data_IF_163260358873
#
_entry.id   IF_163260358873
#
_cell.length_a   1.000
_cell.length_b   1.000
_cell.length_c   1.000
_cell.angle_alpha   90.00
_cell.angle_beta   90.00
_cell.angle_gamma   90.00
#
_symmetry.space_group_name_H-M   'P 1'
#
loop_
_entity.id
_entity.type
_entity.pdbx_description
1 polymer ?
#
# COMPACT_ATOMS: atom_id res chain seq x y z
N UNK A 1 44.22 60.78 22.06
CA UNK A 1 44.03 59.31 21.17
C UNK A 1 44.66 57.95 22.02
N UNK A 2 44.38 57.02 21.80
CA UNK A 2 42.87 57.03 20.57
C UNK A 2 41.58 55.50 21.16
N UNK A 3 40.67 56.42 20.52
CA UNK A 3 39.18 55.41 20.73
C UNK A 3 39.33 53.72 20.49
N UNK A 4 38.79 52.68 21.21
CA UNK A 4 39.00 51.45 20.90
C UNK A 4 37.57 51.44 20.41
N UNK A 5 37.63 51.22 18.90
CA UNK A 5 37.03 50.98 17.52
C UNK A 5 36.14 49.33 18.16
N UNK A 6 35.13 49.45 18.73
CA UNK A 6 34.19 47.79 18.82
C UNK A 6 34.41 47.93 16.91
N UNK A 7 34.89 46.85 17.05
CA UNK A 7 34.50 46.06 15.53
C UNK A 7 33.06 45.67 15.20
N UNK A 8 32.12 46.52 14.46
CA UNK A 8 31.08 46.31 14.04
C UNK A 8 31.03 44.63 13.40
N UNK A 9 30.59 43.82 14.04
CA UNK A 9 30.41 42.51 13.41
C UNK A 9 29.33 42.65 12.24
N UNK A 10 30.20 42.40 10.76
CA UNK A 10 29.41 42.15 9.81
C UNK A 10 28.63 41.50 9.94
N UNK A 11 27.10 41.70 9.74
CA UNK A 11 25.81 40.69 10.04
C UNK A 11 25.73 39.77 8.36
N UNK A 12 27.30 39.76 7.65
CA UNK A 12 27.12 39.26 6.68
C UNK A 12 28.13 38.03 6.96
N UNK A 13 29.24 38.60 7.96
CA UNK A 13 29.92 36.69 7.95
C UNK A 13 29.47 36.14 8.98
N UNK A 14 28.43 36.45 10.05
CA UNK A 14 27.05 35.46 10.58
C UNK A 14 26.05 35.22 9.01
N UNK A 15 26.10 35.47 7.69
CA UNK A 15 25.68 34.50 7.14
C UNK A 15 26.58 33.52 5.91
N UNK A 16 27.74 33.32 6.70
CA UNK A 16 28.81 32.26 6.15
C UNK A 16 27.59 31.02 6.15
N UNK A 17 27.36 30.92 5.09
CA UNK A 17 26.17 29.61 4.97
C UNK A 17 26.51 28.28 5.70
N UNK A 18 26.74 27.63 6.51
CA UNK A 18 26.96 26.39 7.17
C UNK A 18 25.40 25.79 7.26
N UNK A 19 24.86 26.32 6.41
CA UNK A 19 23.46 25.21 6.57
C UNK A 19 23.93 24.11 6.06
N UNK A 20 23.10 23.38 7.44
CA UNK A 20 23.18 21.97 7.65
C UNK A 20 22.75 21.05 6.35
N UNK A 21 23.58 20.83 5.95
CA UNK A 21 23.83 19.80 4.85
C UNK A 21 22.66 18.45 5.73
N UNK A 22 21.70 17.63 4.58
CA UNK A 22 20.87 16.59 4.89
C UNK A 22 21.01 15.46 3.66
N UNK A 23 21.56 14.88 4.03
CA UNK A 23 21.89 13.92 2.83
C UNK A 23 20.76 12.57 3.29
N UNK A 24 20.00 12.25 2.37
CA UNK A 24 19.09 11.06 1.83
C UNK A 24 19.98 10.34 1.33
N UNK A 25 20.50 9.04 1.84
CA UNK A 25 20.67 7.96 0.53
C UNK A 25 18.95 7.62 0.25
N UNK A 26 18.79 7.05 -1.47
CA UNK A 26 17.97 6.99 -1.83
C UNK A 26 17.98 5.30 -2.05
N UNK A 27 17.15 4.77 -1.68
CA UNK A 27 16.78 3.19 -2.48
C UNK A 27 15.25 3.55 -3.36
N UNK A 28 15.60 3.05 -4.66
CA UNK A 28 14.29 3.27 -6.14
C UNK A 28 14.10 1.97 -6.54
N UNK A 29 12.71 1.60 -5.80
CA UNK A 29 12.21 0.31 -6.39
C UNK A 29 11.16 0.15 -7.22
N UNK A 30 11.57 -0.20 -8.38
CA UNK A 30 10.69 0.00 -9.04
C UNK A 30 9.93 -1.47 -9.61
N UNK A 31 8.34 -1.16 -8.97
CA UNK A 31 7.44 -2.39 -9.00
C UNK A 31 6.67 -2.66 -10.34
N UNK A 32 7.03 -3.49 -11.34
CA UNK A 32 6.45 -3.85 -12.17
C UNK A 32 6.13 -5.34 -13.05
N UNK A 33 5.47 -5.15 -14.06
CA UNK A 33 4.40 -6.19 -14.40
C UNK A 33 5.21 -6.80 -15.86
N UNK A 34 5.45 -5.95 -16.80
CA UNK A 34 6.23 -6.68 -17.90
C UNK A 34 7.43 -4.65 -18.74
N UNK A 35 8.01 -4.71 -19.07
CA UNK A 35 8.89 -4.01 -19.10
C UNK A 35 8.69 -3.03 -20.45
N UNK A 36 7.07 -2.03 -20.44
CA UNK A 36 6.48 -1.04 -20.70
C UNK A 36 6.66 -0.34 -19.68
N UNK A 37 6.04 1.15 -20.44
CA UNK A 37 5.54 2.49 -19.73
C UNK A 37 4.43 1.79 -18.46
N UNK A 38 3.35 1.14 -19.53
CA UNK A 38 2.06 1.24 -19.11
C UNK A 38 2.23 -0.28 -17.88
N UNK A 39 3.14 -1.09 -18.05
CA UNK A 39 3.48 -2.18 -17.17
C UNK A 39 4.58 -1.88 -16.00
N UNK A 40 4.39 -0.40 -15.81
CA UNK A 40 5.26 0.22 -14.82
C UNK A 40 6.93 0.14 -14.90
N UNK A 41 7.09 -0.08 -16.07
CA UNK A 41 8.74 0.06 -16.05
C UNK A 41 9.53 0.88 -16.34
N UNK A 42 10.36 1.70 -15.46
CA UNK A 42 11.01 2.60 -15.20
C UNK A 42 12.53 2.02 -15.38
N UNK A 43 13.21 3.04 -16.80
CA UNK A 43 14.88 2.55 -16.80
C UNK A 43 15.55 3.34 -16.02
N UNK A 44 16.55 3.16 -15.24
CA UNK A 44 17.55 3.52 -15.12
C UNK A 44 18.30 5.07 -15.36
N UNK A 45 18.26 5.17 -16.32
CA UNK A 45 18.18 6.78 -16.54
C UNK A 45 17.16 7.57 -16.43
N UNK A 46 15.95 7.35 -16.37
CA UNK A 46 14.58 7.75 -16.41
C UNK A 46 14.88 8.20 -14.12
N UNK A 47 15.30 6.91 -13.70
CA UNK A 47 15.65 7.35 -12.23
C UNK A 47 16.65 8.43 -12.01
N UNK A 48 17.95 7.96 -12.56
CA UNK A 48 19.19 9.26 -12.34
C UNK A 48 18.43 10.50 -12.42
N UNK A 49 17.63 10.65 -13.89
CA UNK A 49 17.19 12.00 -14.12
C UNK A 49 15.96 12.42 -12.95
N UNK A 50 15.64 11.57 -12.14
CA UNK A 50 14.63 11.97 -11.18
C UNK A 50 15.32 12.40 -10.36
N UNK A 51 16.50 11.79 -10.14
CA UNK A 51 17.38 12.09 -8.34
C UNK A 51 18.30 13.16 -8.85
N UNK A 52 18.87 13.49 -10.26
CA UNK A 52 19.02 15.28 -10.24
C UNK A 52 17.87 16.35 -10.12
N UNK A 53 16.50 16.10 -10.76
CA UNK A 53 15.51 17.09 -10.51
C UNK A 53 15.69 17.60 -8.93
N UNK A 54 15.48 16.21 -8.30
CA UNK A 54 14.50 16.63 -6.74
C UNK A 54 16.53 17.33 -6.02
N UNK A 55 17.63 16.62 -6.58
CA UNK A 55 18.52 17.95 -6.37
C UNK A 55 19.26 19.05 -6.97
N UNK A 56 18.35 19.52 -7.96
CA UNK A 56 17.93 20.48 -8.49
C UNK A 56 17.04 21.60 -7.74
N UNK A 57 15.68 20.94 -7.52
CA UNK A 57 14.50 21.36 -6.61
C UNK A 57 14.90 21.95 -5.17
N UNK A 58 15.49 21.41 -4.47
CA UNK A 58 16.16 21.12 -3.39
C UNK A 58 17.49 21.84 -2.76
N UNK A 59 18.23 22.53 -4.18
CA UNK A 59 19.35 23.03 -4.04
C UNK A 59 19.71 24.05 -2.81
N UNK A 60 18.27 25.14 -2.49
CA UNK A 60 18.72 26.38 -1.82
C UNK A 60 18.16 25.78 -0.14
N UNK A 61 17.99 24.39 0.30
CA UNK A 61 17.33 24.36 0.82
C UNK A 61 18.21 23.09 2.32
N UNK A 62 19.30 23.08 1.76
CA UNK A 62 20.34 21.78 2.51
C UNK A 62 20.17 20.38 2.11
N UNK A 63 19.02 20.08 1.55
CA UNK A 63 18.62 18.69 1.56
C UNK A 63 19.00 18.15 -0.03
N UNK A 64 20.12 17.21 0.35
CA UNK A 64 20.61 16.65 -0.61
C UNK A 64 20.31 14.80 -1.39
N UNK A 65 20.03 14.26 -2.19
CA UNK A 65 19.55 13.02 -2.36
C UNK A 65 20.70 12.50 -3.11
N UNK A 66 20.84 11.11 -2.73
CA UNK A 66 21.89 10.34 -3.56
C UNK A 66 21.56 8.71 -3.95
N UNK A 67 21.59 8.63 -4.64
CA UNK A 67 20.92 7.09 -5.24
C UNK A 67 22.06 5.80 -4.71
N UNK A 68 21.62 5.08 -3.76
CA UNK A 68 22.24 4.57 -3.60
C UNK A 68 21.94 2.54 -4.40
N UNK A 69 20.85 2.60 -4.48
CA UNK A 69 20.25 1.33 -5.29
C UNK A 69 19.45 1.78 -6.25
N UNK A 70 18.94 1.60 -7.25
CA UNK A 70 17.62 0.72 -7.89
C UNK A 70 17.71 -0.52 -8.31
N UNK A 71 16.23 -0.79 -8.22
CA UNK A 71 15.93 -2.60 -8.04
C UNK A 71 14.48 -2.60 -9.06
N UNK A 72 15.27 -3.27 -10.40
CA UNK A 72 13.25 -3.36 -10.49
C UNK A 72 12.94 -4.56 -10.16
N UNK A 73 11.20 -5.19 -9.80
CA UNK A 73 11.09 -6.02 -8.82
C UNK A 73 9.97 -6.05 -10.33
N UNK A 74 9.70 -7.74 -10.58
CA UNK A 74 8.50 -8.08 -11.07
C UNK A 74 7.49 -8.85 -10.67
N UNK A 75 6.65 -7.83 -10.20
CA UNK A 75 5.57 -8.45 -8.89
C UNK A 75 4.32 -8.27 -9.67
N UNK A 76 3.27 -8.89 -10.39
CA UNK A 76 1.84 -8.62 -10.89
C UNK A 76 1.17 -8.15 -9.45
N UNK A 77 1.39 -9.44 -8.35
CA UNK A 77 0.35 -9.08 -7.12
C UNK A 77 0.93 -7.48 -6.42
N UNK A 78 2.15 -7.27 -6.32
CA UNK A 78 2.32 -5.94 -5.61
C UNK A 78 2.01 -4.96 -6.65
N UNK A 79 2.37 -5.32 -7.89
CA UNK A 79 2.09 -3.81 -9.07
C UNK A 79 0.08 -3.76 -8.80
N UNK A 80 -0.87 -4.48 -8.93
CA UNK A 80 -1.85 -4.27 -8.68
C UNK A 80 -2.30 -4.50 -7.29
N UNK A 81 -1.68 -4.97 -6.41
CA UNK A 81 -2.91 -4.90 -4.98
C UNK A 81 -2.43 -4.25 -4.01
N UNK A 82 -0.91 -3.49 -4.03
CA UNK A 82 -0.41 -2.56 -3.19
C UNK A 82 -1.46 -1.29 -2.89
N UNK A 83 -1.71 -1.38 -1.26
CA UNK A 83 -2.50 -0.04 -1.39
C UNK A 83 -2.10 0.28 -0.01
N UNK A 84 -2.57 1.55 0.98
CA UNK A 84 -1.48 1.75 2.24
C UNK A 84 -2.47 0.87 3.12
N UNK A 85 -1.48 0.52 3.99
CA UNK A 85 -1.85 -0.61 5.10
C UNK A 85 -2.13 -1.99 4.49
N UNK A 86 -2.14 -2.51 3.17
CA UNK A 86 -2.13 -3.91 2.52
C UNK A 86 -1.25 -4.83 3.02
N UNK A 87 -1.31 -5.97 3.11
CA UNK A 87 -0.56 -7.08 3.45
C UNK A 87 0.61 -7.02 2.36
N UNK A 88 -0.05 -7.00 1.18
CA UNK A 88 1.54 -6.37 0.18
C UNK A 88 2.13 -5.73 0.38
N UNK A 89 1.96 -4.37 0.93
CA UNK A 89 2.69 -3.42 1.18
C UNK A 89 3.78 -3.49 2.31
N UNK A 90 2.87 -4.50 3.35
CA UNK A 90 4.03 -4.57 4.85
C UNK A 90 4.74 -5.63 4.30
N UNK A 91 4.40 -6.62 3.27
CA UNK A 91 5.75 -8.36 2.73
C UNK A 91 6.31 -7.43 2.02
N UNK A 92 6.10 -6.43 1.58
CA UNK A 92 7.17 -5.15 -0.28
C UNK A 92 7.97 -4.61 0.86
N UNK A 93 7.55 -3.77 2.00
CA UNK A 93 8.37 -3.01 2.30
C UNK A 93 9.34 -3.70 3.72
N UNK A 94 8.75 -5.22 4.10
CA UNK A 94 9.94 -6.10 5.06
C UNK A 94 11.19 -6.45 3.90
N UNK A 95 10.92 -6.88 2.63
CA UNK A 95 12.30 -7.26 2.01
C UNK A 95 12.64 -6.48 1.49
N UNK A 96 12.36 -5.06 0.78
CA UNK A 96 12.67 -3.69 0.16
C UNK A 96 13.38 -2.89 0.66
N UNK A 97 12.82 -2.54 1.87
CA UNK A 97 13.24 -1.36 2.77
C UNK A 97 14.72 -1.50 2.99
N UNK A 98 15.77 -0.49 2.70
CA UNK A 98 16.71 -0.61 2.91
C UNK A 98 17.27 0.49 4.24
N UNK A 99 18.03 0.71 5.00
CA UNK A 99 18.90 1.79 5.45
C UNK A 99 18.29 2.05 7.08
N UNK A 100 18.60 3.64 7.57
CA UNK A 100 18.15 4.09 8.44
C UNK A 100 17.32 4.83 8.38
N UNK A 101 16.84 6.12 8.96
CA UNK A 101 16.38 7.02 9.59
C UNK A 101 16.73 8.15 8.00
N UNK A 102 17.94 7.79 7.70
CA UNK A 102 18.56 9.10 6.42
C UNK A 102 18.03 8.40 5.12
N UNK A 103 17.51 7.38 5.21
CA UNK A 103 17.02 6.65 4.31
C UNK A 103 15.95 6.16 3.36
N UNK A 104 15.69 7.46 1.67
CA UNK A 104 14.39 7.31 1.33
C UNK A 104 14.23 5.99 0.63
N UNK A 105 13.47 5.52 0.78
CA UNK A 105 12.88 4.44 -0.12
C UNK A 105 11.73 4.35 -1.03
N UNK A 106 11.72 4.77 -2.07
CA UNK A 106 10.98 5.05 -3.33
C UNK A 106 10.42 3.82 -3.90
N UNK A 107 8.74 3.57 -4.31
CA UNK A 107 8.19 2.67 -5.10
C UNK A 107 7.27 3.66 -5.93
N UNK A 108 7.59 2.35 -6.93
CA UNK A 108 7.01 2.92 -8.01
C UNK A 108 5.73 1.71 -8.45
N UNK A 109 4.50 2.13 -8.35
CA UNK A 109 3.63 1.31 -8.52
C UNK A 109 2.62 1.56 -9.52
N UNK A 110 1.85 0.82 -10.16
CA UNK A 110 0.47 1.56 -10.71
C UNK A 110 -0.09 2.02 -9.94
N UNK A 111 -1.51 3.39 -10.25
CA UNK A 111 -2.27 4.14 -10.15
C UNK A 111 -3.38 3.19 -10.32
N UNK A 112 -4.07 2.44 -9.54
CA UNK A 112 -5.66 2.29 -9.26
C UNK A 112 -6.96 2.83 -9.07
N UNK A 113 -7.35 3.43 -9.85
CA UNK A 113 -8.50 3.94 -9.63
C UNK A 113 -9.59 3.63 -8.58
N UNK A 114 -9.35 3.90 -7.46
CA UNK A 114 -10.28 3.26 -6.46
C UNK A 114 -11.31 3.78 -6.55
N UNK A 115 -12.53 3.29 -7.60
CA UNK A 115 -13.70 3.05 -7.52
C UNK A 115 -14.45 2.26 -6.32
N UNK A 116 -14.39 2.92 -5.16
CA UNK A 116 -15.21 2.03 -4.15
C UNK A 116 -15.32 0.72 -3.60
N UNK A 117 -14.47 0.55 -2.46
CA UNK A 117 -13.96 -0.16 -1.67
C UNK A 117 -15.02 -0.18 -0.99
N UNK A 118 -16.15 0.07 -0.65
CA UNK A 118 -17.25 -0.22 -0.12
C UNK A 118 -17.15 -1.83 0.14
N UNK A 119 -16.56 -2.29 1.55
CA UNK A 119 -16.89 -3.10 2.03
C UNK A 119 -18.40 -4.23 2.11
N UNK A 120 -18.63 -4.89 1.35
CA UNK A 120 -20.76 -4.71 1.60
C UNK A 120 -20.89 -5.54 3.31
N UNK A 121 -21.43 -4.59 3.59
CA UNK A 121 -21.62 -5.19 4.79
C UNK A 121 -22.51 -6.39 4.60
N UNK A 122 -22.54 -7.51 5.48
CA UNK A 122 -22.93 -8.41 5.38
C UNK A 122 -24.50 -8.02 6.14
N UNK A 123 -25.68 -7.68 5.96
CA UNK A 123 -26.55 -7.56 6.35
C UNK A 123 -27.18 -8.98 6.58
N UNK A 124 -26.92 -9.36 8.08
CA UNK A 124 -28.11 -10.12 8.62
C UNK A 124 -29.20 -10.01 8.82
N UNK A 125 -30.10 -10.58 7.76
CA UNK A 125 -31.26 -10.40 7.85
C UNK A 125 -32.37 -11.16 8.69
N UNK A 126 -32.29 -10.56 10.32
CA UNK A 126 -33.25 -11.21 11.47
C UNK A 126 -34.34 -11.74 10.54
N UNK A 127 -34.57 -12.52 9.84
CA UNK A 127 -36.11 -13.21 9.83
C UNK A 127 -36.93 -13.23 11.14
N UNK A 128 -37.71 -12.23 11.31
CA UNK A 128 -38.94 -11.91 12.64
C UNK A 128 -39.99 -13.45 11.95
N UNK A 129 -40.23 -14.01 12.77
CA UNK A 129 -41.14 -14.87 12.24
C UNK A 129 -42.70 -14.23 12.51
N UNK A 130 -43.51 -13.92 11.85
CA UNK A 130 -44.92 -14.08 12.19
C UNK A 130 -45.66 -14.63 11.49
N UNK A 131 -45.91 -15.67 11.79
CA UNK A 131 -46.94 -16.77 11.70
C UNK A 131 -48.39 -15.61 11.47
N UNK A 132 -49.02 -15.93 10.08
CA UNK A 132 -50.59 -16.17 9.75
C UNK A 132 -50.74 -16.99 8.85
N UNK A 133 -51.46 -18.25 9.60
CA UNK A 133 -52.00 -18.96 8.55
C UNK A 133 -53.16 -18.06 8.60
N UNK A 134 -53.80 -18.51 6.84
CA UNK A 134 -55.18 -18.89 6.60
C UNK A 134 -55.75 -19.76 5.70
N UNK A 135 -56.57 -21.01 6.60
CA UNK A 135 -57.34 -21.42 6.07
C UNK A 135 -57.07 -21.91 4.50
N UNK A 136 -56.44 -23.60 4.12
CA UNK A 136 -56.72 -24.42 2.95
C UNK A 136 -58.10 -25.13 2.66
N UNK A 137 -58.36 -24.77 1.61
CA UNK A 137 -59.75 -25.63 1.15
C UNK A 137 -59.02 -26.81 -0.15
N UNK A 138 -59.17 -28.11 0.81
CA UNK A 138 -58.61 -29.19 0.26
C UNK A 138 -59.81 -30.04 -0.54
N UNK A 139 -58.75 -30.24 -1.50
CA UNK A 139 -59.44 -31.56 -2.70
C UNK A 139 -58.34 -32.99 -2.83
N UNK A 140 -57.42 -33.64 -2.05
CA UNK A 140 -56.96 -34.94 -2.79
C UNK A 140 -56.66 -35.67 -1.83
N UNK A 141 -57.40 -36.94 -1.73
CA UNK A 141 -57.17 -38.17 -1.06
C UNK A 141 -55.88 -38.44 -0.39
N UNK A 142 -55.37 -38.59 0.91
CA UNK A 142 -54.42 -38.75 1.56
C UNK A 142 -53.13 -40.00 0.71
N UNK A 143 -51.89 -39.34 0.89
CA UNK A 143 -51.30 -40.87 0.68
C UNK A 143 -51.23 -42.34 1.46
N UNK A 144 -50.74 -43.24 1.10
CA UNK A 144 -51.06 -44.49 2.18
C UNK A 144 -49.93 -44.23 2.65
N UNK A 145 -49.88 -44.93 3.95
CA UNK A 145 -48.58 -44.74 5.10
C UNK A 145 -48.10 -46.11 4.40
N UNK A 146 -46.35 -46.28 4.72
CA UNK A 146 -45.14 -47.49 4.35
C UNK A 146 -45.42 -47.79 5.59
N UNK A 147 -45.24 -49.27 4.95
CA UNK A 147 -45.05 -50.49 5.05
C UNK A 147 -44.05 -50.88 5.86
N UNK A 148 -43.82 -50.98 7.34
CA UNK A 148 -42.54 -51.09 7.91
C UNK A 148 -42.45 -52.83 8.17
N UNK A 149 -41.07 -53.02 7.80
CA UNK A 149 -40.63 -54.50 7.65
C UNK A 149 -39.74 -54.82 8.65
N UNK A 150 -40.19 -55.19 9.98
CA UNK A 150 -39.26 -55.23 10.76
C UNK A 150 -38.27 -56.65 11.13
N UNK A 151 -36.94 -55.77 11.19
CA UNK A 151 -35.50 -56.98 11.20
C UNK A 151 -35.91 -57.53 12.50
N UNK A 152 -36.09 -59.06 12.73
CA UNK A 152 -36.18 -59.79 13.72
C UNK A 152 -34.63 -60.39 13.60
N UNK A 153 -34.17 -60.38 14.96
CA UNK A 153 -32.63 -60.54 15.45
C UNK A 153 -32.86 -62.22 15.60
N UNK A 154 -32.56 -62.99 15.16
CA UNK A 154 -32.27 -64.43 15.86
C UNK A 154 -30.52 -64.18 16.59
N UNK A 155 -30.70 -65.24 17.83
CA UNK A 155 -29.99 -65.14 18.59
C UNK A 155 -29.90 -66.94 18.54
N UNK A 156 -28.53 -67.70 18.29
CA UNK A 156 -28.01 -68.84 18.34
C UNK A 156 -29.10 -70.35 18.25
#
# INVERSE_FOLDING_TARGET
MRALEGEELNEKDLLGSDRETFLFNVSFNVVFVNETREGGWIGESDIKTQIQILNNDYNATGIQFRLVKATNIKSKDWFENVYPGSPQEQAMKLLYNIGDASTLNVYTLTFILLFLHSKPTQLTSLTRRTASTPLQLHSGPPPSPPRTTATRRATV
#
